data_IF_987273197986
#
_entry.id   IF_987273197986
#
_cell.length_a   1.000
_cell.length_b   1.000
_cell.length_c   1.000
_cell.angle_alpha   90.00
_cell.angle_beta   90.00
_cell.angle_gamma   90.00
#
_symmetry.space_group_name_H-M   'P 1'
#
loop_
_entity.id
_entity.type
_entity.pdbx_description
1 polymer ?
#
# COMPACT_ATOMS: atom_id res chain seq x y z
N UNK A 1 28.05 20.29 -21.45
CA UNK A 1 27.73 19.18 -20.63
C UNK A 1 25.67 19.62 -20.08
N UNK A 2 25.55 18.67 -21.04
CA UNK A 2 23.86 18.41 -20.73
C UNK A 2 23.39 17.25 -20.80
N UNK A 3 23.85 16.17 -20.09
CA UNK A 3 23.47 14.91 -19.76
C UNK A 3 23.09 14.34 -18.38
N UNK A 4 23.40 14.93 -17.50
CA UNK A 4 23.12 14.73 -16.21
C UNK A 4 21.69 14.91 -15.62
N UNK A 5 20.89 16.36 -16.41
CA UNK A 5 19.92 16.58 -16.20
C UNK A 5 18.88 15.28 -16.05
N UNK A 6 19.21 14.87 -17.45
CA UNK A 6 17.73 14.41 -18.02
C UNK A 6 17.90 12.61 -17.59
N UNK A 7 19.40 12.41 -16.92
CA UNK A 7 19.18 11.05 -16.37
C UNK A 7 18.21 11.22 -14.65
N UNK A 8 18.52 12.09 -14.23
CA UNK A 8 17.83 12.53 -13.12
C UNK A 8 16.46 12.19 -12.85
N UNK A 9 15.47 13.04 -14.13
CA UNK A 9 14.18 12.56 -14.48
C UNK A 9 13.58 11.35 -14.54
N UNK A 10 14.29 10.39 -14.75
CA UNK A 10 14.13 9.15 -15.48
C UNK A 10 13.88 8.21 -14.20
N UNK A 11 14.73 8.38 -12.73
CA UNK A 11 14.66 7.50 -11.70
C UNK A 11 13.33 7.49 -10.93
N UNK A 12 12.76 8.65 -10.85
CA UNK A 12 11.72 8.99 -9.81
C UNK A 12 10.09 8.88 -10.65
N UNK A 13 9.96 7.62 -10.85
CA UNK A 13 8.75 7.24 -11.46
C UNK A 13 8.16 6.89 -10.24
N UNK A 14 7.53 8.04 -9.54
CA UNK A 14 6.83 7.76 -8.00
C UNK A 14 6.78 6.70 -7.61
N UNK A 15 6.00 6.28 -7.74
CA UNK A 15 5.47 5.06 -7.14
C UNK A 15 5.03 4.00 -7.93
N UNK A 16 5.94 2.89 -7.60
CA UNK A 16 6.54 1.96 -8.65
C UNK A 16 5.75 0.78 -7.54
N UNK A 17 6.37 0.74 -5.98
CA UNK A 17 6.50 -0.25 -4.96
C UNK A 17 5.06 0.00 -4.41
N UNK A 18 4.36 -1.64 -4.33
CA UNK A 18 3.06 -1.26 -2.69
C UNK A 18 3.61 -2.51 -1.75
N UNK A 19 3.21 -2.49 -0.66
CA UNK A 19 3.45 -2.97 0.34
C UNK A 19 2.08 -3.41 0.70
N UNK A 20 1.81 -4.41 0.42
CA UNK A 20 0.52 -5.32 1.07
C UNK A 20 -0.06 -5.89 2.56
N UNK A 21 -0.93 -5.89 3.10
CA UNK A 21 -1.32 -6.22 4.04
C UNK A 21 -2.56 -6.83 4.37
N UNK A 22 -2.56 -8.42 4.01
CA UNK A 22 -3.45 -9.29 3.43
C UNK A 22 -4.46 -9.19 4.83
N UNK A 23 -4.06 -9.54 5.84
CA UNK A 23 -5.04 -9.41 7.21
C UNK A 23 -4.63 -8.89 8.62
N UNK A 24 -4.20 -7.72 7.99
CA UNK A 24 -4.35 -6.38 9.43
C UNK A 24 -4.64 -5.32 8.44
N UNK A 25 -4.93 -4.60 9.03
CA UNK A 25 -5.14 -3.04 8.72
C UNK A 25 -4.30 -2.32 8.72
N UNK A 26 -3.63 -1.05 8.10
CA UNK A 26 -2.31 -0.21 7.58
C UNK A 26 -1.84 0.71 8.96
N UNK A 27 -3.00 1.13 9.72
CA UNK A 27 -3.14 1.98 10.55
C UNK A 27 -3.53 1.51 12.44
N UNK A 28 -3.78 0.14 12.42
CA UNK A 28 -4.26 -0.85 13.38
C UNK A 28 -5.43 -0.39 13.93
N UNK A 29 -6.57 -1.15 13.64
CA UNK A 29 -7.61 -0.94 14.24
C UNK A 29 -7.69 -1.55 15.38
N UNK A 30 -8.71 -1.05 17.01
CA UNK A 30 -8.41 -1.54 17.90
C UNK A 30 -8.25 -3.32 18.24
N UNK A 31 -6.87 -3.70 18.55
CA UNK A 31 -7.16 -4.77 19.04
C UNK A 31 -8.23 -5.34 19.76
N UNK A 32 -9.47 -6.36 19.40
CA UNK A 32 -9.76 -6.84 20.00
C UNK A 32 -12.15 -6.37 19.28
N UNK A 33 -11.94 -5.45 18.58
CA UNK A 33 -12.91 -5.36 17.62
C UNK A 33 -12.71 -6.14 16.37
N UNK A 34 -13.28 -7.08 16.24
CA UNK A 34 -13.60 -8.40 15.26
C UNK A 34 -13.28 -7.03 13.90
N UNK A 35 -12.64 -7.39 13.12
CA UNK A 35 -12.70 -7.27 11.62
C UNK A 35 -13.45 -8.82 11.12
N UNK A 36 -14.43 -8.93 12.03
CA UNK A 36 -15.11 -10.20 11.35
C UNK A 36 -15.69 -10.02 9.53
N UNK A 37 -15.81 -11.45 8.92
CA UNK A 37 -16.64 -11.19 7.87
C UNK A 37 -15.60 -10.94 6.58
N UNK A 38 -14.55 -10.26 6.20
CA UNK A 38 -14.08 -9.76 4.99
C UNK A 38 -12.70 -10.01 4.99
N UNK A 39 -11.97 -11.77 4.85
CA UNK A 39 -10.49 -11.85 4.54
C UNK A 39 -10.28 -11.87 3.38
N UNK A 40 -8.36 -12.33 2.89
CA UNK A 40 -8.59 -11.29 1.65
C UNK A 40 -8.71 -12.42 0.43
N UNK A 41 -9.62 -13.10 1.22
CA UNK A 41 -9.82 -14.72 0.31
C UNK A 41 -11.75 -14.31 0.34
N UNK A 42 -12.10 -13.28 0.64
CA UNK A 42 -13.54 -13.02 0.57
C UNK A 42 -13.54 -12.65 -1.15
N UNK A 43 -15.09 -13.28 -1.83
CA UNK A 43 -15.20 -13.26 -3.12
C UNK A 43 -15.89 -12.05 -3.58
N UNK A 44 -15.63 -11.34 -4.37
CA UNK A 44 -16.41 -10.45 -5.00
C UNK A 44 -16.33 -10.10 -6.42
N UNK A 45 -18.04 -10.32 -6.97
CA UNK A 45 -18.12 -11.40 -8.26
C UNK A 45 -16.49 -12.06 -8.98
N UNK A 46 -16.87 -13.51 -7.82
CA UNK A 46 -16.02 -14.28 -8.62
C UNK A 46 -14.25 -14.21 -8.66
N UNK A 47 -13.91 -13.42 -7.70
CA UNK A 47 -12.47 -12.71 -8.08
C UNK A 47 -12.26 -12.43 -6.07
N UNK A 48 -10.76 -13.00 -5.64
CA UNK A 48 -10.59 -12.81 -4.05
C UNK A 48 -10.92 -11.56 -3.85
N UNK A 49 -10.73 -10.63 -3.08
CA UNK A 49 -10.18 -9.49 -2.47
C UNK A 49 -8.96 -9.13 -2.72
N UNK A 50 -7.91 -10.12 -2.54
CA UNK A 50 -6.86 -9.88 -2.46
C UNK A 50 -6.22 -9.88 -3.97
N UNK A 51 -6.58 -10.65 -5.24
CA UNK A 51 -6.29 -10.92 -6.28
C UNK A 51 -6.81 -9.69 -6.90
N UNK A 52 -7.81 -8.80 -6.86
CA UNK A 52 -8.67 -7.59 -7.62
C UNK A 52 -7.82 -6.43 -7.24
N UNK A 53 -7.34 -6.51 -5.67
CA UNK A 53 -6.59 -5.63 -4.90
C UNK A 53 -4.93 -5.43 -6.11
N UNK A 54 -4.98 -6.71 -6.13
CA UNK A 54 -3.56 -7.19 -6.77
C UNK A 54 -3.70 -6.38 -8.32
N UNK A 55 -4.88 -7.35 -9.25
CA UNK A 55 -4.39 -6.62 -10.43
C UNK A 55 -4.80 -5.16 -10.59
N UNK A 56 -5.36 -4.36 -9.38
CA UNK A 56 -5.52 -2.95 -9.18
C UNK A 56 -4.25 -1.88 -9.78
N UNK A 57 -3.68 -2.57 -8.42
CA UNK A 57 -2.24 -2.35 -8.40
C UNK A 57 -1.68 -2.53 -9.92
N UNK A 58 -1.71 -3.42 -10.63
CA UNK A 58 -1.05 -3.98 -11.38
C UNK A 58 -1.42 -2.78 -12.92
N UNK A 59 -2.51 -2.34 -12.67
CA UNK A 59 -3.15 -1.49 -13.85
C UNK A 59 -2.81 0.03 -14.20
N UNK A 60 -2.73 -0.18 -12.44
CA UNK A 60 -2.42 0.92 -12.11
C UNK A 60 -0.73 1.53 -12.32
N UNK A 61 -0.07 0.80 -12.60
CA UNK A 61 1.36 0.26 -13.11
C UNK A 61 2.30 0.18 -12.00
N UNK A 62 1.81 -0.66 -10.92
CA UNK A 62 2.78 -1.11 -9.59
C UNK A 62 3.94 -2.19 -10.40
N UNK A 63 4.76 -2.04 -10.07
CA UNK A 63 5.58 -3.10 -10.61
C UNK A 63 6.47 -4.08 -9.85
N UNK A 64 6.43 -3.34 -8.46
CA UNK A 64 6.64 -4.53 -7.04
C UNK A 64 5.86 -4.36 -6.37
N UNK A 65 5.02 -5.62 -5.88
CA UNK A 65 4.52 -6.02 -5.09
C UNK A 65 5.53 -6.92 -3.73
N UNK A 66 4.97 -6.12 -2.37
CA UNK A 66 5.86 -6.91 -1.11
C UNK A 66 4.62 -7.39 -0.47
N UNK A 67 4.38 -8.64 -0.13
CA UNK A 67 3.05 -8.82 0.40
C UNK A 67 3.67 -9.46 2.28
N UNK A 68 3.12 -8.69 3.11
CA UNK A 68 3.15 -9.62 4.49
C UNK A 68 2.09 -9.96 5.06
N UNK A 69 2.50 -11.44 4.88
CA UNK A 69 1.61 -13.00 5.24
C UNK A 69 1.84 -13.29 6.35
N UNK A 70 0.91 -13.37 6.56
CA UNK A 70 0.58 -14.20 8.36
C UNK A 70 0.21 -15.79 8.23
N UNK A 71 -0.58 -16.56 8.65
CA UNK A 71 -0.89 -18.03 8.68
C UNK A 71 -1.84 -18.26 6.94
N UNK A 72 -2.47 -16.96 6.28
CA UNK A 72 -2.86 -17.38 5.16
C UNK A 72 -2.33 -17.29 4.04
N UNK A 73 -0.78 -17.24 4.35
CA UNK A 73 0.35 -16.97 2.84
C UNK A 73 0.02 -17.82 1.41
N UNK A 74 0.06 -19.22 2.06
CA UNK A 74 -0.01 -20.55 0.95
C UNK A 74 -1.83 -20.30 0.55
N UNK A 75 -2.41 -20.00 0.86
CA UNK A 75 -3.78 -19.98 0.59
C UNK A 75 -4.03 -18.54 -0.38
N UNK A 76 -3.29 -17.46 -0.29
CA UNK A 76 -2.98 -16.20 -1.13
C UNK A 76 -2.30 -16.39 -2.29
N UNK A 77 -1.46 -16.79 -1.56
CA UNK A 77 -0.32 -17.35 -3.03
C UNK A 77 -1.03 -18.39 -4.20
N UNK A 78 -1.53 -19.62 -3.84
CA UNK A 78 -2.57 -20.20 -4.78
C UNK A 78 -3.65 -19.45 -5.19
N UNK A 79 -4.28 -18.44 -4.54
CA UNK A 79 -4.90 -17.60 -4.67
C UNK A 79 -4.48 -17.13 -6.39
N UNK A 80 -3.13 -16.95 -6.25
CA UNK A 80 -2.59 -15.64 -7.25
C UNK A 80 -2.65 -16.41 -8.53
N UNK A 81 -1.85 -17.58 -7.82
CA UNK A 81 -1.45 -18.90 -9.08
C UNK A 81 -2.81 -19.33 -10.25
N UNK A 82 -4.28 -19.38 -9.41
CA UNK A 82 -5.47 -19.58 -10.29
C UNK A 82 -6.09 -18.42 -10.63
N UNK A 83 -5.40 -17.62 -10.86
CA UNK A 83 -6.28 -16.14 -11.05
C UNK A 83 -6.02 -15.84 -12.47
N UNK A 84 -6.67 -14.55 -12.90
CA UNK A 84 -6.10 -13.72 -14.25
C UNK A 84 -4.86 -13.50 -14.22
N UNK A 85 -4.32 -13.55 -14.97
CA UNK A 85 -2.16 -13.16 -15.27
C UNK A 85 -1.44 -12.24 -14.33
N UNK A 86 -1.76 -12.42 -12.77
CA UNK A 86 -0.89 -11.50 -12.30
C UNK A 86 0.69 -11.58 -13.14
N UNK A 87 1.09 -10.61 -13.62
CA UNK A 87 2.23 -10.47 -13.66
C UNK A 87 3.75 -9.47 -13.24
N UNK A 88 2.93 -8.89 -12.35
CA UNK A 88 3.90 -8.65 -11.15
C UNK A 88 4.63 -9.35 -9.92
N UNK A 89 5.98 -8.91 -10.20
CA UNK A 89 6.65 -9.61 -9.03
C UNK A 89 5.86 -9.70 -7.51
N UNK A 90 6.15 -10.39 -7.19
CA UNK A 90 5.51 -10.65 -5.50
C UNK A 90 6.72 -11.36 -4.30
N UNK A 91 7.50 -10.71 -3.77
CA UNK A 91 7.94 -10.67 -2.37
C UNK A 91 7.07 -10.70 -1.66
N UNK A 92 7.28 -12.36 -0.62
CA UNK A 92 6.67 -13.02 0.23
C UNK A 92 7.33 -12.22 1.34
N UNK A 93 6.45 -11.69 2.35
CA UNK A 93 7.37 -11.51 3.71
C UNK A 93 6.76 -11.90 4.74
N UNK A 94 7.15 -13.05 5.32
CA UNK A 94 6.15 -13.87 6.44
C UNK A 94 6.27 -12.87 8.09
N UNK A 95 4.94 -12.80 8.32
CA UNK A 95 4.97 -11.74 8.99
C UNK A 95 5.63 -11.91 10.79
N UNK A 96 6.17 -13.81 10.93
CA UNK A 96 7.30 -14.54 12.27
C UNK A 96 8.66 -13.74 12.14
N UNK A 97 9.07 -13.61 10.63
CA UNK A 97 10.64 -12.93 10.72
C UNK A 97 10.45 -11.70 10.50
N UNK A 98 9.50 -11.14 10.13
CA UNK A 98 9.32 -9.47 9.78
C UNK A 98 8.14 -9.12 10.50
N UNK A 99 7.60 -9.01 11.91
CA UNK A 99 6.91 -8.44 12.39
C UNK A 99 6.62 -6.73 12.39
N UNK A 100 4.98 -6.64 12.54
CA UNK A 100 4.75 -4.79 12.09
C UNK A 100 5.12 -3.60 12.84
N UNK A 101 5.23 -4.43 13.95
CA UNK A 101 5.78 -4.08 15.27
C UNK A 101 7.09 -3.83 15.57
N UNK A 102 7.60 -4.51 14.97
CA UNK A 102 9.39 -4.16 15.09
C UNK A 102 9.62 -3.30 14.04
N UNK A 103 10.44 -1.70 14.38
CA UNK A 103 10.89 -0.97 13.25
C UNK A 103 12.15 -1.56 12.45
N UNK A 104 12.96 -2.94 12.56
CA UNK A 104 13.98 -3.22 12.04
C UNK A 104 13.12 -3.64 10.68
N UNK A 105 11.59 -3.98 10.94
CA UNK A 105 10.44 -4.92 9.64
C UNK A 105 10.42 -3.56 8.58
N UNK A 106 10.19 -2.20 9.04
CA UNK A 106 10.30 -0.83 8.28
C UNK A 106 11.39 -0.92 7.22
N UNK A 107 12.44 -0.45 8.62
CA UNK A 107 13.79 -0.60 7.61
C UNK A 107 13.97 -1.93 6.79
N UNK A 108 14.02 -2.58 6.85
CA UNK A 108 14.16 -3.85 5.68
C UNK A 108 13.19 -3.58 4.37
N UNK A 109 12.07 -3.21 4.69
CA UNK A 109 10.86 -2.91 3.47
C UNK A 109 11.77 -1.50 2.97
N UNK A 110 11.78 -0.36 3.55
CA UNK A 110 12.73 0.56 3.28
C UNK A 110 13.66 0.62 2.36
N UNK A 111 14.51 -0.46 2.96
CA UNK A 111 15.70 -1.04 1.45
C UNK A 111 15.12 -1.63 0.37
N UNK A 112 14.07 -2.56 0.59
CA UNK A 112 13.61 -2.85 -0.81
C UNK A 112 12.91 -1.86 -1.82
N UNK A 113 12.76 -0.87 -1.65
CA UNK A 113 11.74 0.71 -2.22
C UNK A 113 12.99 1.06 -2.97
N UNK A 114 12.35 1.77 -4.11
CA UNK A 114 13.06 2.31 -4.95
C UNK A 114 11.95 3.56 -5.10
N UNK A 115 12.30 4.36 -4.34
CA UNK A 115 11.20 5.89 -4.67
C UNK A 115 9.94 5.77 -3.40
N UNK A 116 9.32 6.35 -3.70
CA UNK A 116 7.65 6.06 -3.01
C UNK A 116 7.32 4.51 -2.99
N UNK A 117 6.60 4.38 -2.08
CA UNK A 117 5.91 2.67 -1.86
C UNK A 117 4.23 3.37 -1.56
N UNK A 118 3.56 2.84 -1.86
CA UNK A 118 1.89 2.51 -1.12
C UNK A 118 1.84 1.57 -0.12
N UNK A 119 1.55 1.40 1.09
CA UNK A 119 0.74 1.31 1.90
C UNK A 119 -0.41 0.36 2.15
N UNK A 120 -0.90 -0.73 1.84
CA UNK A 120 -2.07 -0.58 1.65
C UNK A 120 -2.82 -2.22 2.74
N UNK A 121 -4.09 -2.46 3.00
CA UNK A 121 -4.50 -3.25 3.51
C UNK A 121 -5.46 -3.78 2.50
N UNK A 122 -5.62 -5.23 2.24
CA UNK A 122 -6.45 -6.02 0.90
C UNK A 122 -8.06 -5.68 1.48
N UNK A 123 -8.26 -5.14 2.82
CA UNK A 123 -9.67 -4.69 3.11
C UNK A 123 -9.99 -3.28 2.97
N UNK A 124 -9.11 -2.04 2.19
CA UNK A 124 -9.22 -1.21 1.61
C UNK A 124 -9.35 -1.17 -0.17
N UNK A 125 -10.66 -1.52 -0.39
CA UNK A 125 -10.88 -1.51 -1.82
C UNK A 125 -10.58 -0.28 -2.17
N UNK A 126 -9.66 -0.09 -3.49
CA UNK A 126 -9.57 1.14 -4.25
C UNK A 126 -9.79 1.20 -5.36
N UNK A 127 -9.70 2.79 -5.71
CA UNK A 127 -10.11 2.62 -7.75
C UNK A 127 -8.01 3.15 -8.07
N UNK A 128 -8.32 2.47 -9.43
CA UNK A 128 -6.79 2.49 -9.91
C UNK A 128 -6.57 4.01 -10.02
N UNK A 129 -7.51 4.94 -10.22
CA UNK A 129 -7.81 6.32 -10.54
C UNK A 129 -7.18 7.10 -9.15
N UNK A 130 -7.09 6.72 -8.12
CA UNK A 130 -6.42 6.70 -6.45
C UNK A 130 -4.96 7.12 -6.73
N UNK A 131 -4.67 5.50 -6.87
CA UNK A 131 -3.02 5.38 -7.49
C UNK A 131 -2.47 6.25 -8.21
N UNK A 132 -3.05 6.77 -9.73
CA UNK A 132 -2.91 7.08 -10.63
C UNK A 132 -2.52 8.87 -10.01
N UNK A 133 -3.45 9.37 -9.08
CA UNK A 133 -3.37 10.98 -8.25
C UNK A 133 -2.09 10.63 -7.56
N UNK A 134 -2.00 9.98 -6.76
CA UNK A 134 -1.19 9.87 -5.56
C UNK A 134 -0.05 9.69 -6.33
N UNK A 135 0.22 8.73 -7.21
CA UNK A 135 1.22 9.39 -8.15
C UNK A 135 2.10 10.30 -8.30
N UNK A 136 1.20 11.30 -8.62
CA UNK A 136 1.13 12.70 -8.91
C UNK A 136 1.35 13.46 -7.71
N UNK A 137 0.68 13.55 -6.90
CA UNK A 137 0.69 14.28 -5.45
C UNK A 137 1.67 14.19 -4.58
N UNK A 138 2.54 12.54 -4.56
CA UNK A 138 3.35 12.29 -3.62
C UNK A 138 4.82 13.72 -3.90
N UNK A 139 5.23 13.60 -2.78
CA UNK A 139 6.85 14.56 -2.97
C UNK A 139 7.79 14.12 -1.52
N UNK A 140 9.42 14.23 -2.16
CA UNK A 140 9.69 13.64 -0.66
C UNK A 140 9.75 13.72 0.64
N UNK A 141 9.83 13.37 1.35
CA UNK A 141 9.84 13.50 2.52
C UNK A 141 8.34 13.68 3.30
N UNK A 142 7.34 13.49 2.46
CA UNK A 142 5.72 13.50 2.85
C UNK A 142 5.32 12.03 2.53
N UNK A 143 4.14 12.20 3.69
CA UNK A 143 3.22 10.82 3.63
C UNK A 143 1.92 11.57 3.53
N UNK A 144 1.24 11.00 2.42
CA UNK A 144 -0.36 10.55 2.18
C UNK A 144 -1.04 9.78 3.06
N UNK A 145 -1.71 10.22 3.76
CA UNK A 145 -2.68 9.04 4.53
C UNK A 145 -4.18 9.25 3.55
N UNK A 146 -4.83 8.12 3.15
CA UNK A 146 -6.17 7.97 2.47
C UNK A 146 -6.98 7.46 3.05
N UNK A 147 -8.29 8.00 4.57
CA UNK A 147 -9.05 7.11 5.05
C UNK A 147 -10.55 7.48 3.96
N UNK A 148 -11.03 6.03 5.02
CA UNK A 148 -12.70 6.84 3.82
C UNK A 148 -13.28 7.73 4.92
N UNK A 149 -13.86 9.01 4.24
CA UNK A 149 -14.22 10.06 4.93
C UNK A 149 -15.53 9.97 5.93
N UNK A 150 -15.29 9.34 7.07
CA UNK A 150 -16.48 9.63 7.55
C UNK A 150 -17.30 10.67 7.93
N UNK A 151 -18.63 10.52 7.41
CA UNK A 151 -19.16 11.54 7.50
C UNK A 151 -19.65 12.62 8.22
N UNK A 152 -18.54 12.55 9.36
CA UNK A 152 -18.31 13.64 10.21
C UNK A 152 -17.26 14.02 10.17
N UNK A 153 -16.08 14.10 9.44
CA UNK A 153 -14.49 14.20 10.10
C UNK A 153 -14.19 15.39 8.58
N UNK A 154 -14.32 15.79 7.81
CA UNK A 154 -14.41 16.37 6.85
C UNK A 154 -13.53 17.69 7.09
N UNK A 155 -14.58 18.18 8.57
CA UNK A 155 -14.30 19.81 8.81
C UNK A 155 -12.56 19.91 9.96
N UNK A 156 -12.65 18.62 10.53
CA UNK A 156 -11.55 18.65 11.23
C UNK A 156 -9.98 18.41 10.61
N UNK A 157 -9.78 17.65 9.43
CA UNK A 157 -8.68 17.74 8.79
C UNK A 157 -8.07 18.98 8.08
N UNK A 158 -8.75 19.66 7.72
CA UNK A 158 -8.34 21.02 6.72
C UNK A 158 -7.71 22.45 8.06
N UNK A 159 -8.21 21.85 9.43
CA UNK A 159 -7.83 22.64 10.60
C UNK A 159 -6.65 22.27 10.74
N UNK A 160 -6.08 21.27 11.00
CA UNK A 160 -4.91 20.40 11.25
C UNK A 160 -3.50 21.29 10.74
N UNK A 161 -3.80 20.65 8.92
CA UNK A 161 -3.19 20.99 8.31
C UNK A 161 -2.16 22.48 8.09
N UNK A 162 -2.60 23.76 8.69
CA UNK A 162 -3.01 24.80 8.81
C UNK A 162 -1.74 25.25 10.01
N UNK A 163 -1.92 24.58 11.09
CA UNK A 163 -1.21 24.51 12.46
C UNK A 163 -0.26 24.28 12.63
N UNK A 164 0.58 23.01 11.60
CA UNK A 164 1.89 22.22 11.57
C UNK A 164 2.84 23.66 10.92
N UNK A 165 2.07 24.81 9.80
CA UNK A 165 2.89 25.33 9.42
C UNK A 165 3.51 26.62 9.94
N UNK A 166 3.00 27.01 11.38
CA UNK A 166 4.02 27.97 12.50
C UNK A 166 4.13 27.59 13.35
N UNK A 167 5.29 26.60 13.55
CA UNK A 167 6.97 26.82 14.39
C UNK A 167 7.61 25.89 14.15
N UNK A 168 8.47 26.30 13.13
CA UNK A 168 10.14 26.04 13.45
C UNK A 168 10.83 26.94 12.90
N UNK A 169 11.68 28.28 13.10
CA UNK A 169 12.37 29.08 13.19
C UNK A 169 14.06 28.03 12.89
#
# INVERSE_FOLDING_TARGET
>A
MSKSILKRRVEIQGLATAILLPSVGVFGGPIGTQVDDVGPLTSVVGIGLFQRTVLTLQRAGIRQLIVLSGSEEEQVKQALGKGPRVTIPVRWMPIREFPLDDPRTWEALAAEVHGFALVASVNSVFSRGLIERLRREVQDGQAIVVSQASQGQVDQFIVQSLRSKVQSD
#
